data_IF_624344563653
#
_entry.id   IF_624344563653
#
_cell.length_a   1.000
_cell.length_b   1.000
_cell.length_c   1.000
_cell.angle_alpha   90.00
_cell.angle_beta   90.00
_cell.angle_gamma   90.00
#
_symmetry.space_group_name_H-M   'P 1'
#
loop_
_entity.id
_entity.type
_entity.pdbx_description
1 polymer ?
#
# COMPACT_ATOMS: atom_id res chain seq x y z
N UNK A 1 3.00 -11.70 21.81
CA UNK A 1 3.78 -11.95 23.33
C UNK A 1 2.03 -11.73 24.16
N UNK A 2 2.47 -12.49 25.60
CA UNK A 2 1.45 -12.84 26.53
C UNK A 2 1.15 -11.71 27.21
N UNK A 3 0.37 -11.04 27.05
CA UNK A 3 -0.16 -10.29 28.63
C UNK A 3 -1.10 -11.00 29.24
N UNK A 4 -0.64 -11.43 30.09
CA UNK A 4 -1.82 -12.00 31.33
C UNK A 4 -2.21 -10.77 32.42
N UNK A 5 -3.28 -9.82 31.76
CA UNK A 5 -3.26 -9.51 32.79
C UNK A 5 -4.77 -9.82 33.47
N UNK A 6 -4.45 -10.21 34.36
CA UNK A 6 -5.18 -10.51 35.90
C UNK A 6 -6.21 -9.91 36.14
N UNK A 7 -6.63 -8.47 35.69
CA UNK A 7 -8.03 -8.01 36.17
C UNK A 7 -8.91 -7.96 34.91
N UNK A 8 -9.26 -8.32 33.57
CA UNK A 8 -9.68 -8.83 32.64
C UNK A 8 -10.88 -9.68 32.82
N UNK A 9 -11.74 -8.96 33.11
CA UNK A 9 -13.18 -9.69 33.28
C UNK A 9 -13.99 -10.95 32.30
N UNK A 10 -14.03 -11.60 32.49
CA UNK A 10 -14.07 -13.07 31.55
C UNK A 10 -14.64 -12.90 30.27
N UNK A 11 -15.73 -11.97 29.88
CA UNK A 11 -16.38 -11.38 28.56
C UNK A 11 -15.08 -10.65 27.98
N UNK A 12 -13.78 -10.32 28.74
CA UNK A 12 -13.12 -9.38 27.62
C UNK A 12 -12.23 -10.63 27.43
N UNK A 13 -12.10 -11.34 28.07
CA UNK A 13 -10.94 -12.45 27.90
C UNK A 13 -11.05 -13.36 26.09
N UNK A 14 -9.94 -13.51 26.00
CA UNK A 14 -10.05 -13.87 24.52
C UNK A 14 -11.08 -15.45 24.56
N UNK A 15 -11.82 -15.31 23.65
CA UNK A 15 -12.85 -16.36 23.55
C UNK A 15 -11.90 -17.88 23.11
N UNK A 16 -12.63 -19.00 23.64
CA UNK A 16 -11.57 -19.93 23.29
C UNK A 16 -11.58 -20.51 21.98
N UNK A 17 -12.62 -20.29 21.30
CA UNK A 17 -12.90 -20.44 19.56
C UNK A 17 -12.27 -20.04 18.72
N UNK A 18 -11.47 -18.68 19.34
CA UNK A 18 -10.83 -17.70 18.15
C UNK A 18 -9.60 -17.93 18.32
N UNK A 19 -8.50 -18.67 17.32
CA UNK A 19 -7.46 -18.76 17.23
C UNK A 19 -6.65 -17.53 17.29
N UNK A 20 -5.42 -17.77 17.64
CA UNK A 20 -4.69 -16.13 17.15
C UNK A 20 -4.35 -15.66 16.08
N UNK A 21 -4.75 -14.63 15.42
CA UNK A 21 -3.61 -14.90 13.83
C UNK A 21 -2.56 -14.64 14.55
N UNK A 22 -1.59 -15.25 13.62
CA UNK A 22 -0.62 -14.30 13.32
C UNK A 22 0.03 -13.05 13.45
N UNK A 23 0.90 -12.70 14.57
CA UNK A 23 1.44 -11.27 14.47
C UNK A 23 1.92 -11.34 13.30
N UNK A 24 2.66 -11.48 12.32
CA UNK A 24 2.96 -11.14 10.42
C UNK A 24 2.14 -11.83 9.85
N UNK A 25 1.20 -12.20 9.40
CA UNK A 25 0.99 -13.04 8.01
C UNK A 25 2.00 -13.02 7.42
N UNK A 26 2.11 -13.95 7.03
CA UNK A 26 3.39 -14.37 5.39
C UNK A 26 2.68 -12.83 4.62
N UNK A 27 3.39 -11.94 3.97
CA UNK A 27 2.90 -11.01 3.22
C UNK A 27 3.18 -12.39 2.15
N UNK A 28 1.73 -12.19 1.63
CA UNK A 28 1.19 -13.33 0.41
C UNK A 28 2.00 -12.40 -0.93
N UNK A 29 1.94 -11.19 -0.87
CA UNK A 29 1.99 -10.06 -1.70
C UNK A 29 3.42 -9.88 -2.19
N UNK A 30 4.79 -10.99 -1.40
CA UNK A 30 6.37 -10.70 -1.40
C UNK A 30 6.06 -10.70 -3.07
N UNK A 31 5.22 -12.38 -4.14
CA UNK A 31 5.72 -12.07 -5.18
C UNK A 31 4.80 -11.40 -5.83
N UNK A 32 4.02 -10.20 -5.37
CA UNK A 32 2.92 -9.72 -6.34
C UNK A 32 3.47 -8.30 -6.64
N UNK A 33 4.24 -7.95 -6.54
CA UNK A 33 5.12 -6.63 -6.64
C UNK A 33 5.44 -7.01 -8.40
N UNK A 34 4.77 -6.34 -9.47
CA UNK A 34 5.02 -5.99 -10.30
C UNK A 34 5.52 -5.05 -10.46
N UNK A 35 6.98 -5.09 -10.88
CA UNK A 35 8.06 -3.86 -11.00
C UNK A 35 7.50 -3.01 -11.37
N UNK A 36 7.51 -1.49 -11.36
CA UNK A 36 7.03 -0.43 -11.50
C UNK A 36 7.37 -0.15 -12.57
N UNK A 37 6.41 0.49 -13.69
CA UNK A 37 7.25 0.62 -15.17
C UNK A 37 7.65 1.89 -15.27
N UNK A 38 8.57 2.06 -14.52
CA UNK A 38 9.66 3.50 -15.09
C UNK A 38 9.72 3.65 -16.37
N UNK A 39 9.26 4.99 -16.71
CA UNK A 39 9.91 5.22 -18.67
C UNK A 39 11.11 5.20 -18.38
N UNK A 40 11.49 5.09 -19.30
CA UNK A 40 13.74 5.51 -19.16
C UNK A 40 13.46 6.69 -19.31
N UNK A 41 14.68 7.75 -18.84
CA UNK A 41 15.33 8.85 -18.85
C UNK A 41 15.53 9.10 -20.56
N UNK A 42 14.85 9.98 -20.39
CA UNK A 42 14.30 10.57 -21.94
C UNK A 42 13.07 10.33 -23.05
N UNK A 43 12.40 9.58 -22.38
CA UNK A 43 11.28 9.06 -23.20
C UNK A 43 10.26 10.35 -22.93
N UNK A 44 9.93 10.76 -23.89
CA UNK A 44 9.04 11.41 -23.84
C UNK A 44 7.33 10.73 -23.37
N UNK A 45 6.44 11.40 -22.65
CA UNK A 45 5.93 10.66 -22.28
C UNK A 45 3.99 11.00 -23.25
N UNK A 46 4.01 10.06 -23.44
CA UNK A 46 2.80 10.31 -24.89
C UNK A 46 1.65 10.85 -24.31
N UNK A 47 1.42 11.09 -22.87
CA UNK A 47 0.88 11.45 -21.96
C UNK A 47 0.50 13.22 -21.73
N UNK A 48 1.92 13.14 -21.60
CA UNK A 48 2.02 14.67 -21.53
C UNK A 48 1.79 15.95 -22.82
N UNK A 49 1.08 17.13 -21.95
CA UNK A 49 0.23 17.44 -22.80
C UNK A 49 1.32 19.23 -23.26
N UNK A 50 1.43 19.30 -24.44
CA UNK A 50 2.42 20.38 -24.70
C UNK A 50 2.30 21.73 -24.10
N UNK A 51 3.81 22.06 -23.27
CA UNK A 51 3.37 23.41 -23.28
C UNK A 51 2.98 24.25 -23.79
N UNK A 52 1.89 25.33 -23.34
CA UNK A 52 1.05 26.24 -24.50
C UNK A 52 1.68 27.53 -24.21
N UNK A 53 1.68 28.43 -24.58
CA UNK A 53 1.54 29.95 -24.82
C UNK A 53 0.10 30.25 -24.31
N UNK A 54 -0.02 31.12 -23.13
CA UNK A 54 -1.71 31.16 -22.26
C UNK A 54 -2.28 32.37 -23.23
N UNK A 55 -1.43 32.97 -24.03
CA UNK A 55 -2.00 34.26 -24.61
C UNK A 55 -2.19 33.69 -26.32
N UNK A 56 -1.60 32.93 -27.19
CA UNK A 56 -1.40 32.82 -28.61
C UNK A 56 -2.18 31.35 -28.34
N UNK A 57 -1.94 30.48 -28.05
CA UNK A 57 -2.40 29.19 -27.60
C UNK A 57 -1.49 28.41 -28.99
N UNK A 58 -0.43 28.80 -28.99
CA UNK A 58 0.80 27.96 -29.69
C UNK A 58 1.73 26.98 -29.01
N UNK A 59 1.88 26.01 -29.16
CA UNK A 59 3.33 25.17 -28.28
C UNK A 59 4.15 25.67 -28.32
N UNK A 60 5.18 25.73 -27.58
CA UNK A 60 6.29 26.10 -27.24
C UNK A 60 7.34 25.26 -28.24
#
# INVERSE_FOLDING_TARGET
>A
MSTNDENVKPEQRRPKDVGTVPEKPEPADAESMATPAVQPEGVKDKSERPVVNPVTGVAF
#
